data_IF_074574774907
#
_entry.id   IF_074574774907
#
_cell.length_a   1.000
_cell.length_b   1.000
_cell.length_c   1.000
_cell.angle_alpha   90.00
_cell.angle_beta   90.00
_cell.angle_gamma   90.00
#
_symmetry.space_group_name_H-M   'P 1'
#
loop_
_entity.id
_entity.type
_entity.pdbx_description
1 polymer ?
#
# COMPACT_ATOMS: atom_id res chain seq x y z
N UNK A 1 -57.98 -54.39 46.35
CA UNK A 1 -57.65 -55.22 46.59
C UNK A 1 -56.22 -55.04 45.83
N UNK A 2 -54.66 -54.87 46.25
CA UNK A 2 -54.09 -54.52 47.38
C UNK A 2 -53.16 -53.43 47.78
N UNK A 3 -52.89 -52.78 48.87
CA UNK A 3 -51.92 -52.40 49.44
C UNK A 3 -50.48 -51.99 48.71
N UNK A 4 -50.55 -50.52 48.61
CA UNK A 4 -49.42 -49.99 49.11
C UNK A 4 -47.92 -50.20 48.95
N UNK A 5 -46.63 -49.28 48.51
CA UNK A 5 -45.70 -48.98 48.97
C UNK A 5 -44.77 -48.08 48.27
N UNK A 6 -43.86 -47.17 48.88
CA UNK A 6 -43.83 -46.21 48.79
C UNK A 6 -42.31 -45.74 49.75
N UNK A 7 -41.12 -44.69 50.14
CA UNK A 7 -40.41 -44.23 48.59
C UNK A 7 -39.08 -44.02 48.36
N UNK A 8 -38.95 -43.28 47.93
CA UNK A 8 -36.76 -42.38 47.85
C UNK A 8 -36.58 -42.71 46.46
N UNK A 9 -36.22 -41.28 46.14
CA UNK A 9 -34.81 -41.15 45.94
C UNK A 9 -34.39 -41.16 43.84
N UNK A 10 -33.45 -40.62 42.71
CA UNK A 10 -32.42 -39.68 43.27
C UNK A 10 -32.72 -38.80 42.35
N UNK A 11 -32.01 -37.24 42.48
CA UNK A 11 -32.12 -36.24 41.23
C UNK A 11 -31.37 -37.00 40.49
N UNK A 12 -31.95 -36.22 39.03
CA UNK A 12 -31.31 -35.97 37.98
C UNK A 12 -31.66 -34.78 36.86
N UNK A 13 -31.28 -34.04 37.75
CA UNK A 13 -32.03 -32.38 36.62
C UNK A 13 -31.00 -32.42 35.13
N UNK A 14 -30.62 -32.81 34.50
CA UNK A 14 -30.66 -32.49 33.21
C UNK A 14 -31.49 -31.74 32.11
N UNK A 15 -31.44 -30.48 32.93
CA UNK A 15 -31.78 -29.59 31.81
C UNK A 15 -31.09 -28.92 30.84
N UNK A 16 -31.85 -28.93 29.35
CA UNK A 16 -30.86 -28.76 27.85
C UNK A 16 -31.28 -27.58 28.02
N UNK A 17 -29.87 -26.87 28.53
CA UNK A 17 -30.29 -25.67 27.99
C UNK A 17 -28.87 -25.85 26.52
N UNK A 18 -29.86 -24.91 25.82
CA UNK A 18 -29.37 -24.60 24.31
C UNK A 18 -28.72 -23.69 24.47
N UNK A 19 -27.25 -23.96 24.74
CA UNK A 19 -25.81 -22.51 24.49
C UNK A 19 -25.95 -22.54 23.50
N UNK A 20 -26.05 -21.11 23.23
CA UNK A 20 -26.25 -20.45 22.09
C UNK A 20 -24.62 -20.34 22.56
N UNK A 21 -23.44 -20.58 21.43
CA UNK A 21 -22.23 -20.57 21.19
C UNK A 21 -22.09 -19.32 20.56
N UNK A 22 -22.19 -17.89 21.58
CA UNK A 22 -21.38 -16.60 21.20
C UNK A 22 -20.12 -17.28 20.69
N UNK A 23 -20.01 -17.71 19.08
CA UNK A 23 -18.45 -17.56 18.27
C UNK A 23 -18.03 -15.74 18.77
N UNK A 24 -16.85 -15.90 19.72
CA UNK A 24 -16.63 -14.49 19.79
C UNK A 24 -15.47 -14.56 18.94
N UNK A 25 -16.36 -13.32 17.75
CA UNK A 25 -15.32 -12.72 16.81
C UNK A 25 -14.29 -12.46 17.07
N UNK A 26 -13.03 -13.40 17.21
CA UNK A 26 -11.08 -12.58 17.84
C UNK A 26 -11.51 -11.45 16.23
N UNK A 27 -12.06 -10.22 16.54
CA UNK A 27 -11.67 -9.01 15.51
C UNK A 27 -9.96 -9.27 14.99
N UNK A 28 -9.79 -9.45 14.08
CA UNK A 28 -8.48 -10.08 13.23
C UNK A 28 -7.90 -8.65 13.44
N UNK A 29 -6.58 -8.31 14.25
CA UNK A 29 -6.36 -7.34 14.12
C UNK A 29 -5.15 -6.67 13.16
N UNK A 30 -5.49 -5.19 12.52
CA UNK A 30 -4.86 -5.20 11.40
C UNK A 30 -4.03 -6.04 10.80
N UNK A 31 -4.51 -6.23 9.82
CA UNK A 31 -3.42 -7.94 9.19
C UNK A 31 -2.42 -6.53 8.37
N UNK A 32 -1.28 -6.93 9.15
CA UNK A 32 0.49 -6.51 8.51
C UNK A 32 0.27 -6.70 6.82
N UNK A 33 0.90 -5.99 5.83
CA UNK A 33 0.84 -6.32 4.67
C UNK A 33 3.00 -6.58 4.28
N UNK A 34 2.84 -8.00 4.18
CA UNK A 34 3.92 -8.28 3.68
C UNK A 34 4.30 -8.02 2.09
N UNK A 35 5.61 -7.64 1.71
CA UNK A 35 6.15 -7.16 0.67
C UNK A 35 6.50 -8.41 -0.14
N UNK A 36 6.15 -8.69 -1.46
CA UNK A 36 7.02 -10.25 -1.96
C UNK A 36 8.07 -10.16 -2.05
N UNK A 37 8.96 -11.34 -1.76
CA UNK A 37 10.50 -11.83 -1.53
C UNK A 37 11.00 -11.42 -2.75
N UNK A 38 10.47 -11.68 -3.88
CA UNK A 38 10.82 -11.75 -4.81
C UNK A 38 10.30 -10.67 -6.17
N UNK A 39 11.19 -10.64 -7.83
CA UNK A 39 10.58 -9.61 -8.64
C UNK A 39 9.56 -10.17 -9.74
N UNK A 40 8.12 -10.15 -8.80
CA UNK A 40 6.66 -10.76 -9.74
C UNK A 40 6.32 -9.65 -9.63
N UNK A 41 6.54 -9.06 -10.52
CA UNK A 41 5.22 -7.99 -11.36
C UNK A 41 3.78 -7.74 -10.54
N UNK A 42 3.34 -9.08 -10.51
CA UNK A 42 1.80 -9.37 -10.28
C UNK A 42 1.72 -9.28 -9.07
N UNK A 43 2.15 -10.22 -8.09
CA UNK A 43 2.41 -9.94 -6.86
C UNK A 43 2.61 -8.53 -5.94
N UNK A 44 3.97 -7.64 -7.22
CA UNK A 44 3.89 -6.45 -6.16
C UNK A 44 2.88 -5.39 -6.60
N UNK A 45 2.37 -5.47 -7.71
CA UNK A 45 0.95 -4.67 -8.33
C UNK A 45 0.02 -4.94 -7.19
N UNK A 46 0.09 -6.40 -6.49
CA UNK A 46 -1.07 -6.61 -5.83
C UNK A 46 -1.04 -6.00 -4.46
N UNK A 47 0.46 -5.96 -3.92
CA UNK A 47 0.64 -5.67 -2.54
C UNK A 47 0.67 -4.36 -2.91
N UNK A 48 1.09 -3.59 -3.40
CA UNK A 48 1.32 -1.84 -3.52
C UNK A 48 -0.30 -1.43 -3.91
N UNK A 49 -1.30 -1.88 -4.44
CA UNK A 49 -2.71 -1.89 -4.58
C UNK A 49 -2.87 -1.62 -3.22
N UNK A 50 -2.69 -3.05 -2.48
CA UNK A 50 -3.29 -2.66 -0.61
C UNK A 50 -3.16 -1.82 -0.28
N UNK A 51 -1.59 -1.40 -0.54
CA UNK A 51 -0.82 -0.42 0.65
C UNK A 51 -1.54 0.93 0.22
N UNK A 52 -1.81 1.07 -1.19
CA UNK A 52 -2.37 2.51 -1.74
C UNK A 52 -3.45 2.70 -1.49
N UNK A 53 -4.49 2.02 -1.40
CA UNK A 53 -5.80 1.87 -0.91
C UNK A 53 -6.20 2.13 0.51
N UNK A 54 -4.69 1.78 1.63
CA UNK A 54 -4.93 1.97 2.87
C UNK A 54 -4.49 3.15 3.23
N UNK A 55 -3.86 4.28 2.80
CA UNK A 55 -2.99 5.59 2.46
C UNK A 55 -3.70 6.51 2.02
N UNK A 56 -5.07 6.51 1.36
CA UNK A 56 -5.68 7.44 0.79
C UNK A 56 -6.20 8.24 1.41
N UNK A 57 -5.72 8.30 3.22
CA UNK A 57 -6.42 9.45 3.68
C UNK A 57 -5.84 10.72 3.19
N UNK A 58 -7.11 12.13 3.19
CA UNK A 58 -6.53 13.44 2.72
C UNK A 58 -6.52 12.84 0.92
N UNK A 59 -6.79 12.34 0.03
CA UNK A 59 -7.04 12.10 -1.12
C UNK A 59 -8.42 12.57 -1.45
N UNK A 60 -9.22 13.64 -2.84
CA UNK A 60 -9.90 13.74 -2.85
C UNK A 60 -10.50 13.81 -4.26
N UNK A 61 -9.72 13.40 -4.90
CA UNK A 61 -9.82 13.63 -6.55
C UNK A 61 -8.94 12.27 -6.78
N UNK A 62 -7.65 11.58 -7.50
CA UNK A 62 -7.22 10.70 -8.13
C UNK A 62 -5.93 9.94 -7.69
N UNK A 63 -5.62 8.89 -7.52
CA UNK A 63 -4.28 8.42 -7.61
C UNK A 63 -3.73 8.42 -8.73
N UNK A 64 -2.56 8.62 -9.00
CA UNK A 64 -1.80 8.05 -9.86
C UNK A 64 -0.50 7.05 -9.21
N UNK A 65 -0.87 6.02 -9.55
CA UNK A 65 0.17 4.83 -9.32
C UNK A 65 1.21 4.56 -9.99
N UNK A 66 2.47 4.64 -9.74
CA UNK A 66 3.72 4.81 -10.63
C UNK A 66 4.74 2.94 -10.54
N UNK A 67 4.86 2.57 -11.48
CA UNK A 67 5.64 1.29 -10.70
C UNK A 67 7.26 0.96 -11.70
N UNK A 68 7.54 0.46 -11.02
CA UNK A 68 8.81 -0.20 -11.76
C UNK A 68 8.90 -1.45 -11.82
N UNK A 69 9.38 -2.53 -12.73
CA UNK A 69 9.35 -3.59 -12.48
C UNK A 69 11.14 -3.96 -11.88
N UNK A 70 11.27 -5.03 -11.47
CA UNK A 70 12.94 -5.39 -11.63
C UNK A 70 13.63 -5.23 -12.57
N UNK A 71 14.81 -4.61 -12.58
CA UNK A 71 15.45 -4.91 -14.06
C UNK A 71 15.02 -3.55 -15.00
N UNK A 72 14.19 -2.78 -14.51
CA UNK A 72 13.87 -1.30 -15.03
C UNK A 72 14.34 -0.37 -16.00
N UNK A 73 16.14 -0.59 -15.64
CA UNK A 73 17.04 0.15 -16.12
C UNK A 73 17.48 -0.77 -17.53
N UNK A 74 17.50 -1.94 -17.56
CA UNK A 74 17.44 -2.60 -18.97
C UNK A 74 16.45 -2.30 -20.22
N UNK A 75 16.83 -2.03 -21.65
CA UNK A 75 15.80 -1.95 -22.68
C UNK A 75 14.49 -3.39 -22.64
N UNK A 76 13.54 -3.12 -23.19
CA UNK A 76 12.91 -4.28 -23.42
C UNK A 76 13.21 -5.24 -24.03
N UNK A 77 12.96 -6.31 -24.63
CA UNK A 77 13.47 -6.86 -25.65
C UNK A 77 12.48 -6.58 -26.90
N UNK A 78 13.38 -6.45 -28.03
CA UNK A 78 12.54 -5.58 -29.50
C UNK A 78 11.94 -4.34 -29.04
N UNK A 79 12.43 -3.37 -28.26
CA UNK A 79 12.56 -2.34 -27.66
C UNK A 79 13.15 -1.65 -29.18
N UNK A 80 12.36 -0.33 -29.80
CA UNK A 80 13.18 0.46 -30.90
C UNK A 80 13.38 1.67 -30.48
N UNK A 81 13.33 2.09 -29.88
CA UNK A 81 13.72 3.87 -29.05
C UNK A 81 14.98 4.19 -28.57
N UNK A 82 15.71 2.40 -27.45
CA UNK A 82 16.34 2.40 -26.96
C UNK A 82 16.34 3.08 -25.77
N UNK A 83 15.00 3.29 -25.04
CA UNK A 83 14.62 3.85 -23.76
C UNK A 83 14.35 2.35 -23.17
N UNK A 84 14.84 2.87 -21.37
CA UNK A 84 14.32 2.01 -20.61
C UNK A 84 13.15 1.85 -19.83
N UNK A 85 12.43 1.39 -18.89
CA UNK A 85 11.31 1.41 -18.27
C UNK A 85 11.81 2.88 -17.41
N UNK A 86 12.56 2.75 -16.74
CA UNK A 86 13.27 3.49 -16.15
C UNK A 86 12.92 5.06 -16.47
N UNK A 87 13.61 5.27 -18.04
CA UNK A 87 13.60 6.69 -18.72
C UNK A 87 12.09 7.24 -19.43
N UNK A 88 11.45 6.34 -19.30
CA UNK A 88 10.13 6.34 -19.88
C UNK A 88 9.27 7.00 -18.65
N UNK A 89 9.27 6.33 -17.46
CA UNK A 89 8.28 6.39 -16.07
C UNK A 89 9.23 7.79 -15.85
N UNK A 90 10.49 8.43 -15.43
CA UNK A 90 11.14 9.21 -15.42
C UNK A 90 10.78 10.61 -16.24
N UNK A 91 10.39 10.53 -17.85
CA UNK A 91 9.99 10.71 -18.58
C UNK A 91 8.55 11.62 -17.89
N UNK A 92 7.74 10.44 -17.52
CA UNK A 92 6.27 10.77 -17.79
C UNK A 92 5.91 11.42 -16.36
N UNK A 93 6.82 11.10 -15.15
CA UNK A 93 6.53 11.57 -13.87
C UNK A 93 7.18 13.14 -14.14
N UNK A 94 8.07 13.49 -14.81
CA UNK A 94 8.68 14.89 -15.11
C UNK A 94 7.53 15.46 -15.42
N UNK A 95 7.68 15.48 -16.47
CA UNK A 95 6.24 16.07 -17.64
C UNK A 95 4.72 16.21 -16.44
N UNK A 96 4.43 15.70 -15.89
CA UNK A 96 3.39 15.62 -14.57
C UNK A 96 3.81 17.06 -13.48
N UNK A 97 5.01 16.51 -13.07
CA UNK A 97 5.32 17.65 -12.05
C UNK A 97 5.34 18.82 -12.40
N UNK A 98 6.04 18.96 -13.36
CA UNK A 98 6.66 20.43 -14.67
C UNK A 98 5.53 21.15 -14.44
N UNK A 99 3.97 20.29 -15.09
CA UNK A 99 2.47 20.62 -15.14
C UNK A 99 1.96 21.51 -14.03
N UNK A 100 2.77 20.50 -12.81
CA UNK A 100 2.08 20.99 -11.53
C UNK A 100 0.76 19.67 -11.39
N UNK A 101 0.63 19.44 -10.10
CA UNK A 101 -0.37 18.45 -9.72
C UNK A 101 -1.83 19.32 -8.82
N UNK A 102 -2.71 18.93 -9.30
CA UNK A 102 -3.81 19.90 -8.76
C UNK A 102 -4.32 19.65 -7.62
N UNK A 103 -4.37 19.85 -6.61
CA UNK A 103 -4.71 19.49 -5.01
C UNK A 103 -5.78 18.49 -4.69
N UNK A 104 -5.80 17.58 -3.88
CA UNK A 104 -6.74 16.63 -3.54
C UNK A 104 -6.12 15.17 -4.37
N UNK A 105 -4.72 15.19 -4.82
CA UNK A 105 -4.39 13.88 -5.72
C UNK A 105 -3.90 13.36 -4.91
N UNK A 106 -3.13 12.01 -5.15
CA UNK A 106 -1.62 11.30 -4.94
C UNK A 106 -1.00 10.81 -5.60
N UNK A 107 0.46 11.16 -5.94
CA UNK A 107 0.86 10.53 -6.45
C UNK A 107 1.92 9.52 -5.55
N UNK A 108 1.69 7.92 -6.30
CA UNK A 108 1.92 6.78 -5.45
C UNK A 108 2.87 6.24 -5.87
N UNK A 109 4.35 5.70 -5.67
CA UNK A 109 5.30 5.53 -5.90
C UNK A 109 5.90 3.85 -5.21
N UNK A 110 6.00 2.46 -6.16
CA UNK A 110 6.38 1.43 -5.72
C UNK A 110 7.32 0.68 -6.49
N UNK A 111 8.06 0.18 -6.21
CA UNK A 111 8.90 -0.81 -6.65
C UNK A 111 9.65 -2.25 -5.58
N UNK A 112 9.92 -3.56 -6.69
CA UNK A 112 10.84 -4.52 -6.24
C UNK A 112 12.48 -3.69 -5.62
N UNK A 113 12.87 -2.83 -6.96
CA UNK A 113 13.71 -1.96 -6.52
C UNK A 113 13.18 -0.64 -5.90
N UNK A 114 13.45 -0.28 -4.55
CA UNK A 114 13.02 0.72 -4.04
C UNK A 114 14.42 1.82 -4.01
N UNK A 115 16.03 1.33 -4.36
CA UNK A 115 16.65 2.52 -4.50
C UNK A 115 16.47 3.07 -6.19
N UNK A 116 15.97 2.00 -7.06
CA UNK A 116 15.68 2.58 -8.13
C UNK A 116 14.37 3.68 -8.31
N UNK A 117 13.60 2.67 -7.93
CA UNK A 117 12.29 4.08 -7.43
C UNK A 117 12.01 5.44 -7.25
N UNK A 118 13.13 5.36 -6.29
CA UNK A 118 13.45 6.51 -5.30
C UNK A 118 14.41 7.10 -5.94
N UNK A 119 15.68 6.37 -6.82
CA UNK A 119 16.82 7.68 -8.09
C UNK A 119 15.39 8.39 -9.20
N UNK A 120 14.36 7.56 -9.18
CA UNK A 120 13.41 8.40 -10.06
C UNK A 120 12.67 9.62 -9.63
N UNK A 121 12.01 9.27 -8.69
CA UNK A 121 11.40 10.38 -7.52
C UNK A 121 12.18 11.63 -7.62
N UNK A 122 13.48 11.62 -7.39
CA UNK A 122 14.20 12.60 -6.81
C UNK A 122 14.31 13.13 -8.07
N UNK A 123 14.83 12.39 -9.07
CA UNK A 123 15.41 13.41 -10.69
C UNK A 123 14.14 13.83 -11.19
N UNK A 124 13.00 13.51 -11.10
CA UNK A 124 11.45 13.62 -11.70
C UNK A 124 11.26 14.73 -10.92
N UNK A 125 11.56 15.02 -9.41
CA UNK A 125 11.43 16.51 -8.84
C UNK A 125 12.54 17.86 -9.28
N UNK A 126 13.71 16.93 -9.92
CA UNK A 126 14.66 17.75 -9.57
C UNK A 126 14.42 19.33 -10.54
N UNK A 127 14.17 19.98 -10.10
CA UNK A 127 13.63 21.85 -10.29
C UNK A 127 12.24 22.20 -10.66
N UNK A 128 11.57 21.22 -9.84
CA UNK A 128 9.85 21.51 -9.96
C UNK A 128 9.81 22.75 -9.17
N UNK A 129 8.54 23.16 -9.12
CA UNK A 129 8.21 24.81 -8.97
C UNK A 129 7.72 24.29 -7.38
N UNK A 130 8.09 25.05 -6.29
CA UNK A 130 8.08 24.68 -4.82
C UNK A 130 6.70 24.89 -4.32
N UNK A 131 5.56 25.34 -5.57
CA UNK A 131 3.91 24.72 -4.96
C UNK A 131 3.75 24.10 -6.20
N UNK A 132 4.19 23.12 -7.09
CA UNK A 132 3.92 22.18 -7.71
C UNK A 132 3.02 21.12 -7.24
N UNK A 133 2.87 20.47 -5.94
CA UNK A 133 2.33 19.75 -5.68
C UNK A 133 1.77 19.85 -4.38
N UNK A 134 1.15 21.45 -4.70
CA UNK A 134 0.60 22.13 -2.91
C UNK A 134 -0.67 21.03 -2.99
N UNK A 135 -1.02 20.87 -1.79
CA UNK A 135 -2.06 20.42 -1.56
C UNK A 135 -2.75 18.77 -2.28
N UNK A 136 -1.54 18.46 -2.82
CA UNK A 136 -0.98 17.55 -3.54
C UNK A 136 -0.42 15.95 -2.36
N UNK A 137 -0.61 14.84 -2.33
CA UNK A 137 0.68 13.94 -1.56
C UNK A 137 0.96 13.33 -2.64
N UNK A 138 1.93 12.89 -2.10
CA UNK A 138 3.24 11.45 -2.63
C UNK A 138 3.24 10.74 -1.55
N UNK A 139 3.53 9.34 -2.38
CA UNK A 139 3.25 8.06 -1.16
C UNK A 139 4.42 7.05 -2.05
N UNK A 140 5.81 7.02 -0.83
CA UNK A 140 6.70 6.46 -1.35
C UNK A 140 6.84 5.03 -0.73
N UNK A 141 6.87 4.43 -1.20
CA UNK A 141 6.38 2.44 -0.96
C UNK A 141 7.66 1.72 -1.12
N UNK A 142 8.30 1.76 -0.04
CA UNK A 142 9.97 1.39 -0.63
C UNK A 142 10.85 0.99 0.76
N UNK A 143 12.47 0.71 0.55
CA UNK A 143 12.61 0.70 2.24
C UNK A 143 13.08 1.75 2.54
N UNK A 144 13.48 1.66 4.21
CA UNK A 144 13.61 3.06 5.00
C UNK A 144 15.00 3.59 4.56
N UNK A 145 15.98 3.03 3.84
CA UNK A 145 17.21 3.86 3.82
C UNK A 145 16.69 4.48 2.34
N UNK A 146 15.57 4.80 1.76
CA UNK A 146 15.34 5.72 0.72
C UNK A 146 14.86 6.59 0.64
N UNK A 147 14.05 6.38 2.38
CA UNK A 147 12.95 7.41 2.61
C UNK A 147 12.97 9.19 2.67
N UNK A 148 14.31 9.36 3.67
CA UNK A 148 14.70 10.78 3.41
C UNK A 148 14.97 11.68 2.14
N UNK A 149 15.87 11.05 1.53
CA UNK A 149 16.05 11.50 -0.15
C UNK A 149 14.87 11.65 -0.41
N UNK A 150 13.83 10.82 -0.52
CA UNK A 150 12.73 11.05 -1.15
C UNK A 150 12.08 11.85 -0.78
N UNK A 151 11.81 12.34 1.04
CA UNK A 151 11.01 13.04 1.63
C UNK A 151 11.78 14.51 1.13
N UNK A 152 12.86 14.96 1.17
CA UNK A 152 13.40 16.02 0.81
C UNK A 152 13.19 16.44 -0.47
N UNK A 153 13.03 15.66 -1.72
CA UNK A 153 12.68 15.95 -2.63
C UNK A 153 11.06 16.61 -3.08
N UNK A 154 10.48 15.89 -2.04
CA UNK A 154 8.82 15.69 -2.45
C UNK A 154 8.32 16.89 -1.59
N UNK A 155 8.70 17.32 -0.71
CA UNK A 155 8.14 18.27 0.06
C UNK A 155 9.21 20.05 -0.25
N UNK A 156 10.28 19.52 -0.66
CA UNK A 156 10.46 20.84 -1.95
C UNK A 156 9.50 20.85 -2.83
N UNK A 157 8.42 20.63 -3.45
CA UNK A 157 8.13 21.01 -4.46
C UNK A 157 6.28 20.96 -3.43
N UNK A 158 6.67 21.12 -2.26
CA UNK A 158 5.48 21.30 -1.54
C UNK A 158 4.04 20.35 -1.25
N UNK A 159 4.40 18.78 -1.96
CA UNK A 159 3.81 17.91 -1.53
C UNK A 159 3.26 17.17 0.20
N UNK A 160 2.53 16.83 0.62
CA UNK A 160 2.67 16.28 1.96
C UNK A 160 3.06 14.50 1.31
N UNK A 161 4.33 14.35 2.44
CA UNK A 161 4.79 13.18 2.37
C UNK A 161 4.37 12.46 3.08
N UNK A 162 4.71 10.87 2.35
CA UNK A 162 3.76 9.47 3.09
C UNK A 162 4.48 8.34 2.96
N UNK A 163 5.15 8.18 3.99
CA UNK A 163 5.94 6.44 3.56
C UNK A 163 5.50 5.70 4.27
N UNK A 164 5.62 4.26 3.42
CA UNK A 164 5.21 2.95 3.99
C UNK A 164 6.24 2.22 3.63
N UNK A 165 6.88 1.46 4.51
CA UNK A 165 8.34 0.44 4.90
C UNK A 165 7.77 -0.70 3.95
N UNK A 166 8.41 -1.26 2.14
CA UNK A 166 8.07 -2.40 2.22
C UNK A 166 8.58 -3.43 3.37
N UNK A 167 8.24 -4.41 4.09
CA UNK A 167 8.74 -5.32 4.66
C UNK A 167 8.26 -7.28 4.41
#
# INVERSE_FOLDING_TARGET
MTRALVPVALLLSALVLSGCQKEEVVEAGPVELTAPTGSDDAQWKAYLGQVIGRNQEGVTDRVFSYYLPMGASEPAEGDQDGKTMYDRQLENVSAVVQRTVLPGNMLAFGSPDSAKMADLVVSAFTGADANALKGSQVLFIGKAEDADRVKEAVEAAGARYIFVEAK
#
